data_IF_327716266676
#
_entry.id   IF_327716266676
#
_cell.length_a   1.000
_cell.length_b   1.000
_cell.length_c   1.000
_cell.angle_alpha   90.00
_cell.angle_beta   90.00
_cell.angle_gamma   90.00
#
_symmetry.space_group_name_H-M   'P 1'
#
loop_
_entity.id
_entity.type
_entity.pdbx_description
1 polymer ?
#
# COMPACT_ATOMS: atom_id res chain seq x y z
N UNK A 1 31.33 11.99 -7.94
CA UNK A 1 29.58 11.70 -8.07
C UNK A 1 29.03 11.34 -6.91
N UNK A 2 27.91 12.00 -6.37
CA UNK A 2 27.56 11.92 -5.26
C UNK A 2 26.45 10.62 -5.31
N UNK A 3 26.33 9.46 -4.99
CA UNK A 3 26.03 8.50 -4.93
C UNK A 3 24.84 8.60 -4.17
N UNK A 4 23.58 8.77 -4.96
CA UNK A 4 22.05 8.50 -4.52
C UNK A 4 22.08 7.15 -3.60
N UNK A 5 21.85 7.24 -2.23
CA UNK A 5 21.38 5.95 -1.30
C UNK A 5 19.99 5.54 -1.95
N UNK A 6 19.89 4.28 -2.83
CA UNK A 6 18.71 3.82 -2.86
C UNK A 6 18.37 2.55 -1.90
N UNK A 7 17.43 2.57 -1.07
CA UNK A 7 16.81 1.55 -0.30
C UNK A 7 15.44 1.18 -1.09
N UNK A 8 15.80 -0.20 -1.48
CA UNK A 8 14.48 -0.96 -1.70
C UNK A 8 13.47 -1.35 -0.76
N UNK A 9 12.19 -1.07 -0.65
CA UNK A 9 11.53 -1.98 0.51
C UNK A 9 10.18 -2.35 0.21
N UNK A 10 9.78 -4.01 0.14
CA UNK A 10 8.99 -4.45 -0.33
C UNK A 10 8.15 -4.74 0.46
N UNK A 11 6.68 -4.25 0.94
CA UNK A 11 5.50 -4.62 1.18
C UNK A 11 4.68 -6.01 1.17
N UNK A 12 3.96 -6.66 1.96
CA UNK A 12 3.23 -7.60 1.97
C UNK A 12 2.17 -7.31 2.63
N UNK A 13 0.66 -7.40 2.57
CA UNK A 13 -0.82 -7.20 3.13
C UNK A 13 -1.21 -8.19 3.13
N UNK A 14 -1.81 -9.13 4.31
CA UNK A 14 -2.51 -9.94 4.75
C UNK A 14 -3.80 -9.88 5.06
N UNK A 15 -4.75 -10.55 4.10
CA UNK A 15 -6.27 -10.11 4.84
C UNK A 15 -7.16 -11.31 5.15
N UNK A 16 -8.00 -11.66 5.27
CA UNK A 16 -9.14 -12.55 5.18
C UNK A 16 -10.55 -12.45 4.29
N UNK A 17 -10.24 -13.12 3.22
CA UNK A 17 -11.72 -13.17 2.16
C UNK A 17 -13.66 -13.55 3.08
N UNK A 18 -14.11 -12.81 2.77
CA UNK A 18 -15.75 -12.92 3.51
C UNK A 18 -16.22 -12.35 2.12
N UNK A 19 -17.58 -13.56 1.82
CA UNK A 19 -18.41 -12.77 0.49
C UNK A 19 -18.88 -11.41 1.65
N UNK A 20 -18.44 -10.89 0.13
CA UNK A 20 -18.90 -8.97 0.46
C UNK A 20 -20.12 -8.77 0.55
N UNK A 21 -21.04 -9.46 -0.21
CA UNK A 21 -22.50 -9.67 0.06
C UNK A 21 -23.23 -10.26 1.57
N UNK A 22 -22.35 -11.46 2.26
CA UNK A 22 -23.34 -11.61 3.26
C UNK A 22 -22.61 -11.67 4.62
N UNK A 23 -21.30 -11.04 5.08
CA UNK A 23 -20.93 -10.67 6.21
C UNK A 23 -19.63 -10.39 5.89
N UNK A 24 -19.51 -8.44 5.53
CA UNK A 24 -18.64 -7.94 4.78
C UNK A 24 -17.49 -7.40 6.03
N UNK A 25 -17.98 -7.53 7.57
CA UNK A 25 -17.45 -6.76 8.66
C UNK A 25 -16.62 -7.81 9.00
N UNK A 26 -16.69 -9.32 8.71
CA UNK A 26 -15.87 -10.65 8.97
C UNK A 26 -14.96 -10.90 7.94
N UNK A 27 -14.79 -9.84 7.15
CA UNK A 27 -13.42 -9.57 6.00
C UNK A 27 -12.62 -8.97 6.85
N UNK A 28 -10.99 -9.23 6.10
CA UNK A 28 -9.76 -8.01 6.51
C UNK A 28 -9.79 -7.60 4.70
N UNK A 29 -9.57 -6.37 4.57
CA UNK A 29 -9.12 -5.82 3.73
C UNK A 29 -7.91 -5.74 3.43
N UNK A 30 -7.08 -6.02 2.55
CA UNK A 30 -5.59 -6.24 2.56
C UNK A 30 -5.75 -5.19 1.55
N UNK A 31 -6.29 -5.12 0.73
CA UNK A 31 -6.28 -3.57 -0.35
C UNK A 31 -6.21 -2.62 0.35
N UNK A 32 -7.23 -2.66 1.06
CA UNK A 32 -7.52 -1.18 1.93
C UNK A 32 -6.18 -0.55 2.57
N UNK A 33 -5.24 -1.83 3.39
CA UNK A 33 -4.24 -1.57 3.70
C UNK A 33 -3.03 -1.01 2.87
N UNK A 34 -3.47 -1.57 1.77
CA UNK A 34 -2.18 -0.79 0.72
C UNK A 34 -2.59 0.51 0.36
N UNK A 35 -3.46 0.94 0.34
CA UNK A 35 -4.31 2.10 0.00
C UNK A 35 -3.81 3.63 1.21
N UNK A 36 -3.96 2.71 2.75
CA UNK A 36 -3.85 3.63 3.66
C UNK A 36 -2.05 3.63 3.55
N UNK A 37 -1.18 2.99 3.33
CA UNK A 37 0.53 2.81 2.95
C UNK A 37 0.27 4.19 1.95
N UNK A 38 -0.41 4.14 0.89
CA UNK A 38 0.26 4.90 -0.13
C UNK A 38 -0.75 6.61 0.05
N UNK A 39 -1.48 6.42 1.02
CA UNK A 39 -2.00 7.95 1.67
C UNK A 39 -1.36 8.51 2.94
N UNK A 40 -0.51 7.24 3.56
CA UNK A 40 0.21 7.60 4.85
C UNK A 40 1.70 7.97 3.82
N UNK A 41 2.29 7.15 2.94
CA UNK A 41 3.59 7.67 2.40
C UNK A 41 3.04 9.36 1.56
N UNK A 42 2.07 9.67 0.69
CA UNK A 42 1.75 11.31 -0.20
C UNK A 42 1.67 11.95 1.08
N UNK A 43 1.18 11.63 2.41
CA UNK A 43 1.47 12.55 3.88
C UNK A 43 2.92 13.13 4.29
N UNK A 44 3.66 11.73 4.28
CA UNK A 44 5.09 11.81 4.76
C UNK A 44 6.17 12.83 3.27
N UNK A 45 5.24 12.50 2.34
CA UNK A 45 5.99 13.31 1.31
C UNK A 45 6.38 15.22 2.03
N UNK A 46 5.04 15.41 2.42
CA UNK A 46 5.03 17.15 2.44
C UNK A 46 5.69 17.23 3.65
N UNK A 47 6.45 16.36 4.60
CA UNK A 47 7.06 16.48 5.45
C UNK A 47 8.87 15.88 5.75
N UNK A 48 8.97 15.37 4.23
CA UNK A 48 10.37 15.32 3.46
C UNK A 48 11.52 16.20 2.81
N UNK A 49 12.46 16.70 3.30
CA UNK A 49 13.07 17.56 2.22
C UNK A 49 12.89 17.23 0.85
N UNK A 50 13.35 18.30 0.06
CA UNK A 50 13.12 18.23 -1.15
C UNK A 50 14.02 17.11 -2.29
N UNK A 51 15.08 17.29 -1.55
CA UNK A 51 15.77 16.21 -2.10
C UNK A 51 15.60 14.67 -1.99
N UNK A 52 14.57 14.00 -0.53
CA UNK A 52 14.28 12.95 -0.49
C UNK A 52 12.98 12.74 -1.38
N UNK A 53 13.31 11.37 -2.40
CA UNK A 53 12.54 10.85 -3.61
C UNK A 53 11.66 9.55 -2.98
N UNK A 54 10.08 9.33 -2.54
CA UNK A 54 9.89 8.26 -2.74
C UNK A 54 9.06 8.02 -4.01
N UNK A 55 8.87 6.66 -4.58
CA UNK A 55 8.23 6.11 -5.43
C UNK A 55 7.78 4.58 -5.33
N UNK A 56 6.77 4.40 -5.85
CA UNK A 56 6.29 2.94 -5.21
C UNK A 56 5.04 2.36 -6.37
N UNK A 57 5.24 1.04 -6.75
CA UNK A 57 3.95 0.67 -7.70
C UNK A 57 3.07 -0.84 -6.83
N UNK A 58 1.91 -0.66 -6.93
CA UNK A 58 0.92 -1.97 -6.27
C UNK A 58 1.15 -3.22 -7.67
N UNK A 59 2.00 -4.11 -7.34
CA UNK A 59 2.13 -5.00 -8.42
C UNK A 59 1.00 -6.20 -8.08
N UNK A 60 0.21 -6.13 -7.13
CA UNK A 60 -0.82 -6.91 -6.94
C UNK A 60 -2.08 -6.49 -5.63
N UNK A 61 -3.20 -6.23 -6.10
CA UNK A 61 -4.25 -5.39 -5.93
C UNK A 61 -5.21 -6.02 -5.63
N UNK A 62 -5.36 -7.77 -5.52
CA UNK A 62 -6.81 -8.25 -5.52
C UNK A 62 -6.92 -8.69 -6.73
N UNK A 63 -7.95 -9.38 -7.32
CA UNK A 63 -8.16 -10.89 -8.42
C UNK A 63 -9.66 -10.24 -8.71
N UNK A 64 -10.76 -10.02 -7.74
CA UNK A 64 -11.99 -10.41 -8.13
C UNK A 64 -12.67 -9.15 -7.16
N UNK A 65 -13.54 -8.21 -8.03
CA UNK A 65 -14.30 -7.35 -7.17
C UNK A 65 -15.19 -7.75 -6.02
N UNK A 66 -15.78 -9.05 -6.09
CA UNK A 66 -16.97 -9.44 -5.25
C UNK A 66 -16.30 -10.24 -4.35
N UNK A 67 -15.17 -10.77 -3.85
CA UNK A 67 -14.08 -11.35 -2.86
C UNK A 67 -13.53 -10.70 -1.72
#
# INVERSE_FOLDING_TARGET
>A
SPSLAVDPLDFHFYGKTAHAAASPEAGINALDAVIQLYNGINALRQQLPSDVRIHGVITEGGKAPNI
#
